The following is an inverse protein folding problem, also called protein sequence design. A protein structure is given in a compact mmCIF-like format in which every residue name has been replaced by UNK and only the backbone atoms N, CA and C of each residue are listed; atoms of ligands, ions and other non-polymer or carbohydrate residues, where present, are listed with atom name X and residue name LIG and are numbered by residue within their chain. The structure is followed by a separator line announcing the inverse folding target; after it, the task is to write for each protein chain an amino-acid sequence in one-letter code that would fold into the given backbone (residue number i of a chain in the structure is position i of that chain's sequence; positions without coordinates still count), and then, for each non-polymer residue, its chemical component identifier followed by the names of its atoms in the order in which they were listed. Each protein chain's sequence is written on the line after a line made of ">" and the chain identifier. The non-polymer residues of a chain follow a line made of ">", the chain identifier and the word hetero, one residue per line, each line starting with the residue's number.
data_IF_441106041856
#
_entry.id   IF_441106041856
#
_cell.length_a   1.000
_cell.length_b   1.000
_cell.length_c   1.000
_cell.angle_alpha   90.00
_cell.angle_beta   90.00
_cell.angle_gamma   90.00
#
_symmetry.space_group_name_H-M   'P 1'
#
loop_
_entity.id
_entity.type
_entity.pdbx_description
1 polymer ?
#
# COMPACT_ATOMS: atom_id res chain seq x y z
N UNK A 1 -26.41 43.40 52.19
CA UNK A 1 -24.41 43.14 52.47
C UNK A 1 -24.22 41.50 52.45
N UNK A 2 -23.40 40.83 52.41
CA UNK A 2 -21.93 41.37 51.38
C UNK A 2 -21.67 40.05 51.11
N UNK A 3 -20.96 40.15 49.34
CA UNK A 3 -20.24 38.86 48.67
C UNK A 3 -18.98 38.46 49.68
N UNK A 4 -18.38 37.22 49.34
CA UNK A 4 -17.10 37.17 48.46
C UNK A 4 -17.27 35.99 48.43
N UNK A 5 -16.46 35.98 46.99
CA UNK A 5 -16.24 34.65 46.18
C UNK A 5 -14.79 34.52 46.11
N UNK A 6 -14.40 32.86 45.76
CA UNK A 6 -12.90 32.80 45.00
C UNK A 6 -12.12 31.68 46.18
N UNK A 7 -12.20 30.65 45.77
CA UNK A 7 -11.09 30.13 45.54
C UNK A 7 -11.13 28.82 44.63
N UNK A 8 -10.82 29.01 43.53
CA UNK A 8 -10.16 28.24 42.36
C UNK A 8 -8.67 27.95 42.24
N UNK A 9 -8.36 26.73 42.19
CA UNK A 9 -6.94 25.97 41.74
C UNK A 9 -7.05 24.85 41.61
N UNK A 10 -7.60 24.45 40.31
CA UNK A 10 -7.12 23.10 39.79
C UNK A 10 -6.02 23.52 38.82
N UNK A 11 -4.72 23.10 39.16
CA UNK A 11 -3.60 23.13 38.52
C UNK A 11 -3.94 21.49 37.63
N UNK A 12 -4.69 21.90 36.57
CA UNK A 12 -4.37 20.74 35.56
C UNK A 12 -2.97 20.61 34.70
N UNK A 13 -2.14 19.63 35.12
CA UNK A 13 -1.40 18.90 34.55
C UNK A 13 -1.62 18.61 33.19
N UNK A 14 -0.70 19.34 32.00
CA UNK A 14 -0.77 19.24 30.61
C UNK A 14 0.05 17.91 30.80
N UNK A 15 0.53 16.80 30.91
CA UNK A 15 1.26 16.06 30.46
C UNK A 15 1.15 15.85 28.80
N UNK A 16 1.26 16.31 28.03
CA UNK A 16 1.31 16.22 26.51
C UNK A 16 2.14 14.94 26.36
N UNK A 17 1.69 14.04 26.40
CA UNK A 17 2.28 12.54 25.69
C UNK A 17 1.84 12.84 24.11
N UNK A 18 2.90 13.26 23.52
CA UNK A 18 2.99 13.51 21.97
C UNK A 18 3.35 11.76 21.98
N UNK A 19 1.84 11.11 21.42
CA UNK A 19 1.93 9.67 21.34
C UNK A 19 2.92 10.06 19.53
N UNK A 20 3.87 9.17 19.36
CA UNK A 20 4.06 9.22 18.14
C UNK A 20 2.61 8.58 17.02
N UNK A 21 2.81 9.61 16.31
CA UNK A 21 1.65 9.67 15.12
C UNK A 21 2.36 8.18 14.73
N UNK A 22 2.22 6.96 14.76
CA UNK A 22 2.18 5.54 14.08
C UNK A 22 0.91 5.91 12.68
N UNK A 23 2.02 6.54 11.86
CA UNK A 23 1.15 6.98 10.42
C UNK A 23 0.68 5.72 10.09
N UNK A 24 -0.60 6.03 10.10
CA UNK A 24 -1.90 4.76 9.77
C UNK A 24 -1.75 3.90 8.53
N UNK A 25 -1.23 2.92 8.33
CA UNK A 25 -0.75 2.28 7.23
C UNK A 25 -1.94 3.13 6.41
N UNK A 26 -1.43 3.35 4.76
CA UNK A 26 -2.62 3.83 4.01
C UNK A 26 -3.29 2.58 3.29
N UNK A 27 -4.69 2.84 2.84
CA UNK A 27 -5.08 1.56 2.43
C UNK A 27 -4.46 1.07 1.33
N UNK A 28 -3.69 1.63 0.26
CA UNK A 28 -2.97 0.68 -0.65
C UNK A 28 -1.76 0.48 -0.36
N UNK A 29 -1.13 0.82 0.35
CA UNK A 29 0.25 -0.34 1.26
C UNK A 29 -0.26 -1.32 1.50
N UNK A 30 -1.46 -1.46 2.15
CA UNK A 30 -2.26 -2.84 2.88
C UNK A 30 -2.35 -3.28 1.75
N UNK A 31 -3.21 -2.98 1.00
CA UNK A 31 -3.71 -3.99 -0.45
C UNK A 31 -2.31 -4.00 -1.13
N UNK A 32 -0.86 -3.85 -1.04
CA UNK A 32 0.05 -4.10 -1.42
C UNK A 32 1.28 -5.21 -0.80
N UNK A 33 0.70 -5.28 0.45
CA UNK A 33 1.34 -6.29 1.21
C UNK A 33 0.50 -7.33 1.30
N UNK A 34 -1.05 -7.44 1.57
CA UNK A 34 -2.27 -8.69 0.96
C UNK A 34 -1.73 -9.44 -0.39
N UNK A 35 -1.44 -8.33 -1.18
CA UNK A 35 -0.90 -8.92 -3.03
C UNK A 35 0.37 -9.64 -2.49
N UNK A 36 1.34 -9.13 -1.50
CA UNK A 36 2.91 -10.08 -1.76
C UNK A 36 2.55 -11.11 -1.01
N UNK A 37 1.40 -11.46 0.04
CA UNK A 37 1.55 -12.57 0.99
C UNK A 37 0.78 -13.43 -0.17
N UNK A 38 0.29 -13.27 -0.99
CA UNK A 38 -0.48 -14.12 -1.86
C UNK A 38 0.50 -14.42 -3.01
N UNK A 39 2.08 -14.30 -3.45
CA UNK A 39 2.18 -14.34 -4.60
C UNK A 39 3.25 -15.99 -3.39
N UNK A 40 3.58 -17.13 -4.69
CA UNK A 40 4.08 -18.02 -4.31
C UNK A 40 5.79 -17.36 -3.94
N UNK A 41 6.69 -18.05 -3.29
CA UNK A 41 8.18 -18.41 -3.37
C UNK A 41 8.34 -18.54 -4.84
N UNK A 42 7.98 -19.54 -5.68
CA UNK A 42 8.62 -19.66 -6.84
C UNK A 42 8.00 -18.36 -7.97
N UNK A 43 7.50 -17.72 -7.77
CA UNK A 43 7.03 -16.28 -8.61
C UNK A 43 8.01 -15.41 -8.60
N UNK A 44 8.78 -15.40 -7.20
CA UNK A 44 9.75 -14.42 -6.67
C UNK A 44 11.10 -14.95 -7.41
N UNK A 45 12.30 -14.07 -7.14
CA UNK A 45 13.15 -14.06 -7.87
C UNK A 45 14.43 -14.88 -5.96
N UNK A 46 15.42 -15.43 -6.80
CA UNK A 46 16.18 -16.27 -4.94
C UNK A 46 16.48 -14.72 -3.74
N UNK A 47 16.87 -14.01 -4.52
CA UNK A 47 17.50 -12.94 -3.59
C UNK A 47 16.05 -12.90 -2.51
N UNK A 48 14.41 -12.42 -3.24
CA UNK A 48 13.68 -11.82 -2.77
C UNK A 48 13.14 -12.34 -0.93
N UNK A 49 13.70 -13.50 -0.43
CA UNK A 49 13.84 -13.93 0.91
C UNK A 49 14.71 -13.17 1.61
N UNK A 50 15.22 -12.51 1.40
CA UNK A 50 16.72 -11.92 1.92
C UNK A 50 16.35 -10.16 2.13
N UNK A 51 15.35 -9.78 0.73
CA UNK A 51 15.29 -8.37 0.74
C UNK A 51 13.25 -8.32 1.71
N UNK A 52 13.13 -9.20 1.81
CA UNK A 52 11.24 -8.94 1.95
C UNK A 52 11.08 -8.72 3.12
N UNK A 53 11.91 -9.10 3.90
CA UNK A 53 11.27 -8.49 5.99
C UNK A 53 12.00 -7.13 5.77
N UNK A 54 12.57 -6.64 4.90
CA UNK A 54 13.05 -4.94 5.00
C UNK A 54 12.14 -4.29 3.52
N UNK A 55 11.68 -4.91 3.05
CA UNK A 55 10.63 -4.30 2.15
C UNK A 55 9.06 -4.36 3.26
N UNK A 56 9.23 -5.19 4.20
CA UNK A 56 7.86 -5.25 4.40
C UNK A 56 7.41 -4.35 5.52
N UNK A 57 8.29 -4.01 5.75
CA UNK A 57 8.99 -2.86 7.05
C UNK A 57 8.52 -1.52 6.51
N UNK A 58 9.33 -1.45 5.30
CA UNK A 58 9.23 0.14 4.60
C UNK A 58 7.65 -0.35 3.94
N UNK A 59 7.04 -1.40 3.48
CA UNK A 59 5.48 -0.71 2.90
C UNK A 59 4.65 -0.58 4.00
N UNK A 60 4.76 -1.01 5.47
CA UNK A 60 4.37 -0.89 6.52
C UNK A 60 4.47 0.70 7.17
N UNK A 61 5.49 1.45 6.66
CA UNK A 61 5.56 2.60 7.21
C UNK A 61 5.76 3.75 6.30
N UNK A 62 5.57 3.36 4.89
CA UNK A 62 5.19 4.53 3.76
C UNK A 62 4.33 5.51 3.90
N UNK A 63 4.67 6.36 4.27
CA UNK A 63 4.02 7.76 4.21
C UNK A 63 3.74 8.42 3.44
N UNK A 64 3.79 7.99 2.19
CA UNK A 64 2.98 8.98 0.84
C UNK A 64 2.83 7.97 -0.54
N UNK A 65 1.92 7.99 -0.95
CA UNK A 65 1.42 7.47 -2.34
C UNK A 65 2.88 6.96 -3.49
N UNK A 66 3.41 8.17 -3.06
CA UNK A 66 5.12 7.84 -4.12
C UNK A 66 6.08 7.12 -3.68
N UNK A 67 5.88 6.95 -2.37
CA UNK A 67 7.13 5.60 -1.65
C UNK A 67 6.35 4.21 -2.19
N UNK A 68 4.89 4.25 -1.71
CA UNK A 68 4.29 2.87 -2.22
C UNK A 68 4.47 2.37 -3.32
N UNK A 69 4.58 3.35 -4.32
CA UNK A 69 4.73 3.45 -5.79
C UNK A 69 5.80 2.89 -6.28
N UNK A 70 7.13 3.19 -5.19
CA UNK A 70 8.36 2.77 -5.63
C UNK A 70 8.55 1.24 -5.25
N UNK A 71 7.63 1.34 -3.73
CA UNK A 71 8.09 -0.41 -3.46
C UNK A 71 7.45 -1.75 -3.84
N UNK A 72 5.83 -0.66 -4.84
CA UNK A 72 5.43 -1.56 -5.74
C UNK A 72 6.34 -1.93 -6.97
N UNK A 73 6.95 -0.86 -7.39
CA UNK A 73 8.68 -1.36 -8.38
C UNK A 73 9.36 -2.24 -7.94
N UNK A 74 9.75 -2.19 -6.75
CA UNK A 74 10.25 -2.85 -6.24
C UNK A 74 10.07 -4.48 -6.23
N UNK A 75 8.70 -4.80 -5.86
CA UNK A 75 8.14 -6.21 -6.06
C UNK A 75 7.92 -6.57 -6.73
N UNK A 76 7.54 -5.74 -8.08
CA UNK A 76 7.43 -6.38 -9.32
C UNK A 76 9.10 -6.73 -10.22
N UNK A 77 10.18 -5.87 -10.00
CA UNK A 77 11.21 -5.96 -10.16
C UNK A 77 11.89 -6.88 -9.76
N UNK A 78 11.13 -7.90 -8.28
CA UNK A 78 11.45 -9.10 -7.85
C UNK A 78 10.76 -10.18 -8.32
N UNK A 79 10.04 -10.19 -9.20
CA UNK A 79 8.70 -11.36 -9.69
C UNK A 79 9.60 -11.96 -10.97
N UNK A 80 9.59 -13.25 -11.11
CA UNK A 80 9.88 -13.75 -12.11
C UNK A 80 9.27 -13.38 -13.38
N UNK A 81 9.89 -13.05 -14.54
CA UNK A 81 9.10 -13.07 -16.14
C UNK A 81 7.72 -14.45 -16.09
N UNK A 82 8.11 -15.59 -15.45
CA UNK A 82 7.59 -16.69 -15.80
C UNK A 82 6.10 -16.34 -14.67
N UNK A 83 6.48 -15.49 -13.91
CA UNK A 83 5.41 -14.93 -12.59
C UNK A 83 3.86 -14.07 -13.34
N UNK A 84 4.15 -13.65 -14.47
CA UNK A 84 3.58 -12.76 -15.26
C UNK A 84 3.53 -13.25 -16.53
N UNK A 85 2.11 -12.90 -17.44
CA UNK A 85 1.51 -13.13 -18.68
C UNK A 85 2.75 -12.54 -19.57
N UNK A 86 2.52 -13.08 -20.88
CA UNK A 86 4.12 -12.49 -21.81
C UNK A 86 3.69 -11.47 -22.35
N UNK A 87 2.64 -10.78 -22.42
CA UNK A 87 2.00 -9.39 -22.78
C UNK A 87 2.63 -8.84 -21.98
N UNK A 88 3.26 -8.85 -20.35
CA UNK A 88 3.43 -7.99 -19.40
C UNK A 88 5.01 -7.24 -20.24
N UNK A 89 5.72 -7.91 -21.12
CA UNK A 89 7.30 -7.54 -21.89
C UNK A 89 6.90 -6.02 -22.45
N UNK A 90 5.82 -5.99 -22.86
CA UNK A 90 5.21 -4.84 -24.01
C UNK A 90 4.80 -3.83 -22.89
N UNK A 91 4.28 -3.80 -22.00
CA UNK A 91 3.26 -2.87 -21.46
C UNK A 91 4.13 -2.60 -19.99
N UNK A 92 5.33 -3.17 -19.41
CA UNK A 92 6.22 -3.10 -18.10
C UNK A 92 6.87 -1.49 -18.29
N UNK A 93 7.67 -1.10 -19.27
CA UNK A 93 7.90 0.50 -19.74
C UNK A 93 7.23 1.21 -19.23
N UNK A 94 6.11 1.52 -19.87
CA UNK A 94 5.28 2.49 -19.65
C UNK A 94 4.04 2.47 -17.91
N UNK A 95 4.33 1.18 -17.77
CA UNK A 95 4.04 0.97 -16.24
C UNK A 95 4.74 1.34 -15.05
N UNK A 96 6.32 0.99 -15.21
CA UNK A 96 7.40 1.53 -14.53
C UNK A 96 7.64 3.43 -15.04
N UNK A 97 6.86 3.91 -16.08
CA UNK A 97 7.27 5.07 -15.92
C UNK A 97 5.57 5.83 -15.27
N UNK A 98 4.36 5.52 -15.31
CA UNK A 98 3.30 5.91 -14.72
C UNK A 98 3.55 5.64 -13.26
N UNK A 99 3.86 4.28 -12.88
CA UNK A 99 4.50 4.37 -11.14
C UNK A 99 5.37 5.51 -10.60
N UNK A 100 6.58 5.63 -11.61
CA UNK A 100 7.38 7.13 -10.85
C UNK A 100 6.60 7.96 -10.93
N UNK A 101 5.56 8.21 -11.84
CA UNK A 101 4.75 9.92 -11.42
C UNK A 101 3.63 10.04 -10.77
N UNK A 102 3.23 8.54 -9.90
CA UNK A 102 2.35 8.17 -9.65
C UNK A 102 2.35 9.29 -8.39
N UNK A 103 1.31 9.89 -7.74
CA UNK A 103 1.15 10.91 -6.60
C UNK A 103 0.16 10.93 -5.87
N UNK A 104 -1.16 9.69 -5.93
CA UNK A 104 -2.20 9.83 -5.35
C UNK A 104 -2.44 8.11 -5.07
N UNK A 105 -2.85 8.14 -4.11
CA UNK A 105 -3.38 6.24 -3.57
C UNK A 105 -4.16 5.95 -4.89
N UNK A 106 -4.98 6.61 -5.63
CA UNK A 106 -5.71 6.41 -6.66
C UNK A 106 -5.03 5.95 -7.80
N UNK A 107 -3.48 6.68 -8.12
CA UNK A 107 -2.58 6.14 -9.23
C UNK A 107 -2.22 4.75 -8.77
N UNK A 108 -1.79 4.54 -7.50
CA UNK A 108 -0.84 3.24 -7.25
C UNK A 108 -1.92 2.25 -6.94
N UNK A 109 -3.61 2.75 -6.34
CA UNK A 109 -4.42 1.24 -6.80
C UNK A 109 -4.60 0.89 -8.18
N UNK A 110 -4.74 1.54 -9.08
CA UNK A 110 -4.72 1.19 -10.98
C UNK A 110 -3.46 0.60 -11.16
N UNK A 111 -2.63 0.74 -10.86
CA UNK A 111 -1.17 0.06 -11.04
C UNK A 111 -0.86 -1.18 -10.63
N UNK A 112 -1.11 -1.24 -9.03
CA UNK A 112 -1.13 -2.28 -8.06
C UNK A 112 -2.28 -3.02 -8.93
N UNK A 113 -3.54 -2.61 -9.19
CA UNK A 113 -4.62 -3.73 -9.79
C UNK A 113 -4.19 -4.13 -10.90
N UNK A 114 -3.26 -3.16 -11.90
CA UNK A 114 -2.97 -4.16 -13.19
C UNK A 114 -1.66 -5.29 -12.56
N UNK A 115 -0.64 -5.04 -12.15
CA UNK A 115 0.21 -5.62 -11.34
C UNK A 115 -0.53 -6.77 -11.40
N UNK A 116 -1.63 -7.28 -10.71
CA UNK A 116 -2.45 -8.40 -10.38
C UNK A 116 -2.72 -8.90 -11.37
N UNK A 117 -3.48 -8.73 -12.32
CA UNK A 117 -4.38 -9.00 -13.32
C UNK A 117 -3.13 -9.25 -14.18
N UNK A 118 -2.22 -9.01 -14.50
CA UNK A 118 -1.06 -9.56 -15.74
C UNK A 118 -0.17 -11.01 -14.78
N UNK A 119 -0.43 -10.84 -13.40
CA UNK A 119 -0.05 -12.19 -12.37
C UNK A 119 -0.65 -13.56 -12.74
N UNK A 120 0.24 -13.99 -13.23
CA UNK A 120 -0.64 -15.59 -13.44
C UNK A 120 -0.75 -16.35 -12.57
N UNK A 121 -2.08 -17.08 -12.42
CA UNK A 121 -2.60 -18.13 -11.28
C UNK A 121 -1.68 -18.90 -10.90
N UNK A 122 -0.88 -19.45 -11.48
CA UNK A 122 0.29 -20.30 -11.04
C UNK A 122 1.23 -19.57 -9.90
N UNK A 123 1.25 -17.79 -10.01
CA UNK A 123 2.08 -16.93 -9.10
C UNK A 123 1.68 -16.85 -7.80
N UNK A 124 0.59 -17.17 -7.57
CA UNK A 124 -0.24 -16.60 -6.71
C UNK A 124 -0.79 -17.95 -5.76
N UNK A 125 -1.08 -18.09 -4.43
CA UNK A 125 -1.39 -19.03 -3.69
C UNK A 125 -2.91 -19.54 -4.07
N UNK A 126 -3.54 -20.33 -3.32
CA UNK A 126 -4.77 -21.25 -4.06
C UNK A 126 -6.31 -20.45 -3.49
N UNK A 127 -5.67 -19.82 -2.14
CA UNK A 127 -6.36 -19.18 -1.40
C UNK A 127 -6.33 -17.94 -1.96
N UNK A 128 -5.86 -17.48 -2.83
CA UNK A 128 -5.89 -15.91 -3.58
C UNK A 128 -7.41 -15.68 -4.41
N UNK A 129 -7.85 -17.03 -4.77
CA UNK A 129 -9.47 -16.74 -5.36
C UNK A 129 -10.70 -16.27 -4.82
N UNK A 130 -10.26 -16.87 -3.24
CA UNK A 130 -11.29 -16.17 -2.41
C UNK A 130 -10.99 -14.90 -2.09
N UNK A 131 -10.04 -14.07 -1.92
CA UNK A 131 -9.44 -12.92 -1.21
C UNK A 131 -9.63 -11.91 -2.53
N UNK A 132 -9.27 -12.47 -3.38
CA UNK A 132 -9.63 -11.49 -4.57
C UNK A 132 -10.41 -10.49 -4.89
N UNK A 133 -11.53 -10.91 -4.66
CA UNK A 133 -12.99 -10.31 -5.20
C UNK A 133 -12.95 -8.99 -4.27
N UNK A 134 -12.52 -9.25 -2.29
CA UNK A 134 -12.43 -8.24 -1.94
C UNK A 134 -11.64 -7.29 -2.02
N UNK A 135 -10.42 -7.25 -2.07
CA UNK A 135 -9.17 -7.21 -2.33
C UNK A 135 -9.76 -5.69 -3.39
N UNK A 136 -9.83 -6.76 -4.87
CA UNK A 136 -9.94 -5.82 -6.23
C UNK A 136 -11.11 -4.24 -5.50
N UNK A 137 -12.52 -4.94 -5.25
CA UNK A 137 -13.16 -3.71 -4.92
C UNK A 137 -12.91 -2.61 -3.87
N UNK A 138 -11.14 -3.53 -2.97
CA UNK A 138 -11.21 -2.10 -2.28
C UNK A 138 -10.28 -1.23 -3.26
N UNK A 139 -9.75 -1.68 -3.97
CA UNK A 139 -8.65 -0.40 -4.72
C UNK A 139 -9.65 -0.34 -5.73
N UNK A 140 -10.67 -0.81 -6.53
CA UNK A 140 -11.62 0.07 -7.25
C UNK A 140 -12.65 1.18 -6.42
N UNK A 141 -12.42 0.95 -4.73
CA UNK A 141 -12.93 2.54 -3.91
C UNK A 141 -11.50 3.63 -3.76
N UNK A 142 -10.49 2.71 -4.08
CA UNK A 142 -9.88 3.87 -3.89
C UNK A 142 -9.19 4.69 -4.76
N UNK A 143 -8.91 4.07 -6.23
CA UNK A 143 -9.36 4.63 -7.52
C UNK A 143 -10.49 5.54 -7.87
N UNK A 144 -11.31 5.38 -7.44
CA UNK A 144 -13.08 6.00 -7.74
C UNK A 144 -12.64 7.08 -6.73
N UNK A 145 -11.83 7.78 -5.73
CA UNK A 145 -11.44 8.84 -4.77
C UNK A 145 -11.32 9.79 -5.50
N UNK A 146 -10.58 9.39 -6.90
CA UNK A 146 -10.24 10.61 -7.79
C UNK A 146 -11.71 11.50 -8.07
N UNK A 147 -12.49 11.11 -8.12
CA UNK A 147 -13.69 11.57 -8.97
C UNK A 147 -14.09 13.18 -7.47
N UNK A 148 -14.01 12.88 -6.75
CA UNK A 148 -14.12 13.71 -5.62
C UNK A 148 -13.65 14.67 -4.96
N UNK A 149 -12.38 15.16 -5.01
CA UNK A 149 -11.70 16.11 -5.27
C UNK A 149 -11.64 16.92 -6.24
N UNK A 150 -12.38 17.37 -7.17
CA UNK A 150 -12.46 18.21 -8.62
C UNK A 150 -13.94 19.14 -8.57
N UNK A 151 -14.18 19.13 -7.76
CA UNK A 151 -15.78 20.07 -7.56
C UNK A 151 -14.89 21.68 -7.05
#
# INVERSE_FOLDING_TARGET
>A
MSSFRRSLLAVALLLGLTAPAHAQRGPVAAALLQFEEALTWEAMTPDWRRLRPGWVQQVSNAASPAQTAALMVQLETNMGWEAVQGSWRGRRDSWLAEAQRARSPADVAVLLKELEEVTLWSAVSGSWRGTRPGWVARLDAIASGRGATGK
#
